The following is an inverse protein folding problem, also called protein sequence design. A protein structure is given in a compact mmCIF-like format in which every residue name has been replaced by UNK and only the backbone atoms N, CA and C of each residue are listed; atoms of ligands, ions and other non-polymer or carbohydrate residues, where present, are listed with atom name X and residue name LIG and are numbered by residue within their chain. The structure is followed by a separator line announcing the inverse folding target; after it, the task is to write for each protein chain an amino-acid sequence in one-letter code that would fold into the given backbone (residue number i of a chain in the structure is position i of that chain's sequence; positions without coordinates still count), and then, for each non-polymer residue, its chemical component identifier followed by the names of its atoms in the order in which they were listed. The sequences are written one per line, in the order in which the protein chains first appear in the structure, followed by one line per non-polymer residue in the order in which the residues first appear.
data_IF_414698792654
#
_entry.id   IF_414698792654
#
_cell.length_a   1.000
_cell.length_b   1.000
_cell.length_c   1.000
_cell.angle_alpha   90.00
_cell.angle_beta   90.00
_cell.angle_gamma   90.00
#
_symmetry.space_group_name_H-M   'P 1'
#
loop_
_entity.id
_entity.type
_entity.pdbx_description
1 polymer ?
#
# COMPACT_ATOMS: atom_id res chain seq x y z
N UNK A 1 16.49 11.38 16.30
CA UNK A 1 15.69 12.46 15.81
C UNK A 1 15.15 12.94 16.59
N UNK A 2 14.38 14.63 16.85
CA UNK A 2 13.20 14.71 17.35
C UNK A 2 12.54 15.55 16.47
N UNK A 3 10.90 15.36 15.39
CA UNK A 3 10.68 15.91 15.13
C UNK A 3 9.96 17.35 15.30
N UNK A 4 9.89 18.56 14.48
CA UNK A 4 9.58 19.55 14.30
C UNK A 4 8.27 19.69 14.08
N UNK A 5 7.48 20.78 14.50
CA UNK A 5 6.18 21.54 14.14
C UNK A 5 6.56 22.09 12.39
N UNK A 6 5.46 22.06 11.40
CA UNK A 6 4.99 22.43 10.49
C UNK A 6 4.33 22.39 9.81
N UNK A 7 3.80 23.10 9.25
CA UNK A 7 2.59 23.83 8.24
C UNK A 7 2.64 23.42 7.00
N UNK A 8 1.49 23.16 6.53
CA UNK A 8 1.29 22.86 5.13
C UNK A 8 1.98 23.66 3.92
N UNK A 9 1.59 25.32 3.94
CA UNK A 9 2.28 26.17 3.41
C UNK A 9 3.90 25.89 3.25
N UNK A 10 4.69 25.89 4.38
CA UNK A 10 6.44 25.43 4.34
C UNK A 10 6.08 24.15 3.62
N UNK A 11 5.63 23.36 3.83
CA UNK A 11 5.72 22.14 2.50
C UNK A 11 5.62 22.15 1.43
N UNK A 12 5.32 23.10 1.74
CA UNK A 12 5.09 23.59 -0.51
C UNK A 12 5.95 24.71 -0.40
N UNK A 13 6.72 25.09 0.09
CA UNK A 13 8.16 26.10 -0.17
C UNK A 13 9.04 24.99 -0.23
N UNK A 14 8.87 24.29 0.83
CA UNK A 14 10.69 23.32 0.52
C UNK A 14 10.60 21.67 -0.30
N UNK A 15 9.36 21.17 -0.57
CA UNK A 15 9.68 20.35 -1.47
C UNK A 15 8.78 20.42 -3.21
N UNK A 16 9.59 19.60 -3.86
CA UNK A 16 9.25 19.97 -5.32
C UNK A 16 8.03 18.76 -5.19
N UNK A 17 7.72 18.01 -4.13
CA UNK A 17 6.62 17.37 -4.23
C UNK A 17 6.10 16.75 -3.08
N UNK A 18 5.01 16.17 -3.39
CA UNK A 18 4.51 15.79 -1.62
C UNK A 18 3.72 14.60 -2.35
N UNK A 19 3.69 13.95 -1.14
CA UNK A 19 2.98 12.49 -1.65
C UNK A 19 2.35 12.35 -0.09
N UNK A 20 0.74 11.94 -0.48
CA UNK A 20 -0.28 12.03 0.55
C UNK A 20 -0.84 10.34 0.76
N UNK A 21 -0.44 9.76 2.08
CA UNK A 21 -1.64 8.80 1.96
C UNK A 21 -2.97 9.19 1.67
N UNK A 22 -3.89 8.03 1.66
CA UNK A 22 -5.19 8.39 1.65
C UNK A 22 -5.99 7.97 3.22
N UNK A 23 -5.75 6.71 3.73
CA UNK A 23 -7.21 6.70 4.75
C UNK A 23 -6.13 7.38 6.12
N UNK A 24 -7.27 7.85 6.85
CA UNK A 24 -6.47 8.84 8.07
C UNK A 24 -5.68 10.43 7.75
N UNK A 25 -5.49 10.61 6.58
CA UNK A 25 -5.34 11.65 5.84
C UNK A 25 -6.21 12.64 5.32
N UNK A 26 -6.85 12.09 3.93
CA UNK A 26 -7.72 12.63 3.33
C UNK A 26 -9.35 11.85 3.44
N UNK A 27 -9.35 10.42 3.79
CA UNK A 27 -11.18 9.82 4.09
C UNK A 27 -10.56 9.19 5.21
N UNK A 28 -11.52 8.92 6.06
CA UNK A 28 -11.64 8.07 7.34
C UNK A 28 -12.22 6.61 6.66
N UNK A 29 -12.65 5.95 5.57
CA UNK A 29 -12.64 4.76 5.27
C UNK A 29 -14.30 5.56 4.43
N UNK A 30 -15.12 5.80 5.27
CA UNK A 30 -16.42 6.16 4.52
C UNK A 30 -16.55 7.88 3.81
N UNK A 31 -16.17 8.48 4.61
CA UNK A 31 -16.72 10.33 4.84
C UNK A 31 -14.99 11.19 4.37
N UNK A 32 -14.96 11.98 3.54
CA UNK A 32 -13.69 12.97 3.60
C UNK A 32 -13.42 13.41 4.83
N UNK A 33 -11.80 13.64 5.06
CA UNK A 33 -12.17 14.35 6.02
C UNK A 33 -11.87 15.90 6.32
N UNK A 34 -12.23 16.43 7.35
CA UNK A 34 -12.01 17.78 7.66
C UNK A 34 -11.54 18.33 6.25
N UNK A 35 -11.38 19.59 5.48
CA UNK A 35 -10.74 20.06 4.84
C UNK A 35 -10.27 19.48 3.52
N UNK A 36 -10.20 17.91 3.77
CA UNK A 36 -9.96 17.48 2.76
C UNK A 36 -9.90 17.74 0.69
N UNK A 37 -10.81 18.13 0.99
CA UNK A 37 -11.80 18.56 -0.46
C UNK A 37 -10.75 19.95 -0.83
N UNK A 38 -10.68 21.15 0.49
CA UNK A 38 -10.01 22.53 0.09
C UNK A 38 -8.68 22.35 -0.24
N UNK A 39 -8.28 21.47 0.32
CA UNK A 39 -6.74 21.23 0.46
C UNK A 39 -6.58 20.30 -1.18
N UNK A 40 -7.51 19.81 -1.90
CA UNK A 40 -7.39 19.44 -3.40
C UNK A 40 -7.57 19.47 -4.30
N UNK A 41 -8.64 21.02 -4.19
CA UNK A 41 -9.02 22.11 -4.99
C UNK A 41 -7.49 22.75 -5.08
N UNK A 42 -6.81 23.41 -3.95
CA UNK A 42 -6.00 23.74 -4.02
C UNK A 42 -4.68 23.51 -4.68
N UNK A 43 -4.81 22.08 -4.42
CA UNK A 43 -3.49 21.22 -4.74
C UNK A 43 -3.70 21.78 -6.64
N UNK A 44 -4.45 21.94 -7.04
CA UNK A 44 -4.84 21.51 -8.23
C UNK A 44 -5.02 22.64 -9.01
N UNK A 45 -5.54 23.82 -8.58
CA UNK A 45 -5.38 25.24 -8.88
C UNK A 45 -3.89 25.99 -8.93
N UNK A 46 -3.16 25.60 -8.20
CA UNK A 46 -1.91 26.24 -8.03
C UNK A 46 -1.35 24.85 -8.44
N UNK A 47 -1.85 23.81 -9.53
CA UNK A 47 -0.57 23.04 -9.98
C UNK A 47 0.05 22.39 -9.55
N UNK A 48 0.08 21.68 -8.04
CA UNK A 48 1.55 21.09 -7.06
C UNK A 48 1.70 20.18 -7.61
N UNK A 49 2.84 19.73 -7.42
CA UNK A 49 3.33 18.11 -7.87
C UNK A 49 2.75 17.34 -6.89
N UNK A 50 1.63 16.95 -6.45
CA UNK A 50 1.53 16.04 -5.13
C UNK A 50 1.26 14.83 -5.89
N UNK A 51 1.21 14.01 -5.10
CA UNK A 51 0.66 11.85 -5.14
C UNK A 51 -0.04 11.71 -4.12
N UNK A 52 -1.09 10.57 -4.57
CA UNK A 52 -1.92 10.01 -2.95
C UNK A 52 -1.17 8.54 -3.65
N UNK A 53 -0.43 8.23 -2.29
CA UNK A 53 0.27 6.96 -2.75
C UNK A 53 -0.34 6.13 -1.49
N UNK A 54 -1.09 4.82 -1.78
CA UNK A 54 -1.83 4.17 -0.71
C UNK A 54 -1.57 2.81 -1.02
N UNK A 55 -2.13 2.28 0.33
CA UNK A 55 -1.72 0.78 -0.09
C UNK A 55 -3.08 0.17 -0.50
N UNK A 56 -4.09 1.07 -0.52
CA UNK A 56 -5.42 -0.48 -1.36
C UNK A 56 -5.45 -0.35 -2.97
N UNK A 57 -5.06 -1.98 -2.74
CA UNK A 57 -4.80 -2.97 -4.20
C UNK A 57 -6.14 -3.16 -4.33
N UNK A 58 -7.38 -3.15 -3.58
CA UNK A 58 -8.52 -3.76 -3.86
C UNK A 58 -9.42 -2.96 -4.88
N UNK A 59 -8.84 -1.76 -5.74
CA UNK A 59 -9.56 -0.66 -6.41
C UNK A 59 -8.68 0.01 -7.80
N UNK A 60 -9.22 -0.41 -8.68
CA UNK A 60 -8.88 0.69 -9.87
C UNK A 60 -8.29 2.03 -9.55
N UNK A 61 -6.82 2.47 -10.16
CA UNK A 61 -6.91 4.36 -10.07
C UNK A 61 -8.09 4.85 -10.41
N UNK A 62 -9.17 4.43 -11.39
CA UNK A 62 -10.13 5.06 -12.15
C UNK A 62 -11.03 4.93 -11.19
N UNK A 63 -11.31 3.55 -10.08
CA UNK A 63 -12.47 3.80 -9.26
C UNK A 63 -11.89 4.35 -8.25
N UNK A 64 -10.75 4.58 -8.09
CA UNK A 64 -10.18 5.34 -6.81
C UNK A 64 -10.58 6.77 -6.75
N UNK A 65 -9.99 7.37 -8.23
CA UNK A 65 -10.26 8.75 -8.84
C UNK A 65 -11.61 8.93 -8.54
N UNK A 66 -12.76 8.16 -9.26
CA UNK A 66 -14.49 8.32 -9.02
C UNK A 66 -14.61 8.39 -7.58
N UNK A 67 -14.23 7.76 -6.64
CA UNK A 67 -14.84 7.52 -5.37
C UNK A 67 -14.33 9.04 -4.72
N UNK A 68 -12.88 9.04 -5.01
CA UNK A 68 -12.38 10.75 -4.66
C UNK A 68 -13.40 11.66 -4.69
N UNK A 69 -14.13 11.65 -6.26
CA UNK A 69 -14.76 12.90 -6.89
C UNK A 69 -16.09 12.78 -6.53
N UNK A 70 -16.73 11.71 -6.12
CA UNK A 70 -17.87 11.70 -5.25
C UNK A 70 -17.96 11.67 -3.97
N UNK A 71 -17.15 12.31 -3.33
CA UNK A 71 -16.27 13.16 -2.08
C UNK A 71 -16.10 14.54 -2.48
N UNK A 72 -16.67 15.18 -3.35
CA UNK A 72 -16.07 16.36 -3.63
C UNK A 72 -14.51 16.83 -4.19
N UNK A 73 -13.33 15.73 -3.74
CA UNK A 73 -12.13 16.00 -3.97
C UNK A 73 -11.67 15.16 -5.64
N UNK A 74 -11.54 16.29 -6.96
CA UNK A 74 -11.05 15.99 -8.06
C UNK A 74 -9.62 15.46 -8.32
N UNK A 75 -9.41 14.11 -7.57
CA UNK A 75 -7.30 13.62 -7.85
C UNK A 75 -7.90 12.99 -9.30
N UNK A 76 -6.84 13.59 -10.12
CA UNK A 76 -7.15 12.90 -11.18
C UNK A 76 -6.03 11.13 -11.17
N UNK A 77 -6.07 10.43 -12.33
CA UNK A 77 -5.92 9.22 -12.18
C UNK A 77 -4.19 8.80 -12.03
N UNK A 78 -3.20 10.08 -12.85
CA UNK A 78 -2.17 10.22 -13.48
C UNK A 78 -1.65 10.92 -11.81
N UNK A 79 -2.56 11.18 -10.93
CA UNK A 79 -1.95 11.73 -9.29
C UNK A 79 -2.34 10.75 -8.05
N UNK A 80 -2.58 9.19 -8.52
CA UNK A 80 -2.93 8.41 -7.55
C UNK A 80 -1.98 7.09 -8.27
N UNK A 81 -1.15 6.68 -6.99
CA UNK A 81 -0.29 5.64 -6.93
C UNK A 81 -0.99 4.67 -5.88
N UNK A 82 -1.51 3.41 -6.11
CA UNK A 82 -1.99 2.66 -5.45
C UNK A 82 -0.80 1.36 -5.16
N UNK A 83 -0.71 0.53 -4.26
CA UNK A 83 0.00 -0.92 -4.38
C UNK A 83 -0.75 -1.37 -5.52
N UNK A 84 -2.04 -1.71 -6.10
CA UNK A 84 -2.23 -2.49 -6.82
C UNK A 84 -1.78 -2.20 -8.36
N UNK A 85 -1.39 -0.70 -8.93
CA UNK A 85 -1.09 -0.17 -9.60
C UNK A 85 0.35 -0.58 -10.22
N UNK A 86 1.10 -0.84 -9.11
CA UNK A 86 2.48 -1.65 -9.23
C UNK A 86 2.48 -2.94 -9.91
N UNK A 87 1.67 -3.71 -9.88
CA UNK A 87 0.98 -5.24 -10.45
C UNK A 87 1.91 -4.91 -11.77
N UNK A 88 1.67 -4.45 -12.47
CA UNK A 88 1.90 -4.12 -13.98
C UNK A 88 3.35 -4.17 -13.86
N UNK A 89 4.16 -3.31 -13.49
CA UNK A 89 5.73 -3.33 -13.21
C UNK A 89 6.30 -4.57 -12.74
N UNK A 90 5.25 -4.95 -11.75
CA UNK A 90 6.41 -6.14 -10.91
C UNK A 90 6.23 -7.49 -12.32
N UNK A 91 5.33 -7.42 -13.06
CA UNK A 91 5.05 -8.58 -14.05
C UNK A 91 6.07 -8.49 -14.96
N UNK A 92 6.36 -6.98 -15.26
CA UNK A 92 7.31 -7.02 -16.89
C UNK A 92 8.85 -7.46 -15.76
N UNK A 93 8.52 -6.67 -14.58
CA UNK A 93 10.25 -7.34 -14.15
C UNK A 93 10.62 -8.71 -13.37
N UNK A 94 9.10 -9.57 -13.32
CA UNK A 94 9.19 -10.44 -13.00
C UNK A 94 9.01 -11.78 -14.30
N UNK A 95 9.35 -10.93 -15.63
CA UNK A 95 8.90 -11.98 -16.48
C UNK A 95 7.89 -12.82 -16.48
N UNK A 96 6.46 -12.35 -16.25
CA UNK A 96 5.18 -12.92 -15.37
C UNK A 96 4.68 -13.02 -16.66
N UNK A 97 4.75 -12.61 -17.95
CA UNK A 97 3.80 -12.62 -19.11
C UNK A 97 3.16 -13.55 -19.16
N UNK A 98 1.92 -13.68 -19.24
CA UNK A 98 1.15 -15.41 -20.04
C UNK A 98 1.28 -16.46 -18.95
N UNK A 99 1.88 -15.78 -17.22
CA UNK A 99 2.04 -16.79 -16.69
C UNK A 99 0.43 -16.96 -16.06
N UNK A 100 0.17 -18.51 -15.36
CA UNK A 100 -1.15 -18.72 -14.68
C UNK A 100 -1.38 -17.95 -13.26
N UNK A 101 -2.24 -17.14 -12.76
CA UNK A 101 -2.21 -16.39 -11.60
C UNK A 101 -3.34 -16.76 -11.02
N UNK A 102 -3.45 -17.23 -9.68
CA UNK A 102 -4.22 -17.28 -8.84
C UNK A 102 -4.56 -15.77 -7.86
N UNK A 103 -5.90 -15.24 -8.30
CA UNK A 103 -5.98 -14.23 -7.97
C UNK A 103 -7.21 -14.14 -6.61
N UNK A 104 -6.45 -13.84 -5.24
CA UNK A 104 -7.45 -13.92 -4.48
C UNK A 104 -7.08 -12.06 -3.84
N UNK A 105 -8.49 -11.47 -4.57
CA UNK A 105 -8.92 -9.98 -4.67
C UNK A 105 -10.00 -9.67 -5.08
N UNK A 106 -10.20 -8.75 -5.52
CA UNK A 106 -11.21 -8.16 -6.17
C UNK A 106 -11.51 -7.89 -7.72
N UNK A 107 -12.26 -7.83 -8.47
CA UNK A 107 -12.69 -7.63 -9.74
C UNK A 107 -11.58 -6.35 -10.11
N UNK A 108 -11.18 -5.25 -9.65
CA UNK A 108 -9.89 -4.40 -9.87
C UNK A 108 -8.45 -5.42 -9.36
N UNK A 109 -8.55 -5.80 -8.49
CA UNK A 109 -7.08 -6.57 -8.53
C UNK A 109 -7.22 -7.62 -9.58
N UNK A 110 -7.99 -8.43 -10.34
CA UNK A 110 -7.84 -8.79 -11.36
C UNK A 110 -7.82 -8.16 -12.43
N UNK A 111 -8.86 -6.81 -12.83
CA UNK A 111 -8.22 -6.29 -14.21
C UNK A 111 -6.67 -5.70 -14.32
N UNK A 112 -6.14 -5.64 -12.95
CA UNK A 112 -4.62 -5.49 -12.89
C UNK A 112 -4.07 -6.70 -13.18
N UNK A 113 -3.96 -7.53 -13.24
CA UNK A 113 -3.35 -8.79 -13.59
C UNK A 113 -3.56 -9.18 -15.00
N UNK A 114 -4.74 -9.19 -15.49
CA UNK A 114 -5.24 -8.93 -16.64
C UNK A 114 -4.69 -7.96 -17.80
N UNK A 115 -4.66 -6.88 -17.34
CA UNK A 115 -4.31 -5.93 -18.12
C UNK A 115 -2.50 -5.86 -17.87
N UNK A 116 -1.65 -6.37 -17.43
CA UNK A 116 -0.54 -6.90 -17.47
C UNK A 116 -0.34 -8.20 -17.88
N UNK A 117 -1.35 -8.90 -19.00
CA UNK A 117 -0.78 -10.17 -19.81
C UNK A 117 -0.89 -11.71 -18.59
N UNK A 118 -1.15 -11.44 -17.02
CA UNK A 118 -1.56 -12.51 -16.76
C UNK A 118 -2.66 -13.08 -16.99
N UNK A 119 -2.53 -14.70 -16.63
CA UNK A 119 -3.43 -15.79 -17.24
C UNK A 119 -4.46 -16.25 -15.87
N UNK A 120 -5.52 -15.22 -15.19
CA UNK A 120 -6.66 -15.25 -14.24
C UNK A 120 -6.81 -16.51 -14.13
N UNK A 121 -6.30 -17.30 -12.89
CA UNK A 121 -7.37 -18.64 -12.52
C UNK A 121 -8.11 -18.54 -11.09
N UNK A 122 -9.03 -18.75 -10.93
CA UNK A 122 -9.78 -19.27 -9.66
C UNK A 122 -9.67 -19.78 -8.97
N UNK A 123 -10.04 -19.40 -7.39
CA UNK A 123 -9.43 -20.84 -6.63
C UNK A 123 -9.59 -22.37 -6.90
N UNK A 124 -10.68 -22.61 -7.42
CA UNK A 124 -11.14 -23.77 -7.76
C UNK A 124 -10.50 -24.55 -9.24
N UNK A 125 -9.95 -23.67 -9.61
CA UNK A 125 -9.32 -24.35 -11.18
C UNK A 125 -8.46 -25.51 -10.63
N UNK A 126 -8.77 -26.52 -11.91
CA UNK A 126 -7.84 -27.60 -11.92
C UNK A 126 -6.41 -27.17 -12.69
N UNK A 127 -6.16 -26.02 -13.10
CA UNK A 127 -4.62 -25.83 -13.25
C UNK A 127 -3.72 -25.18 -12.23
N UNK A 128 -2.59 -25.59 -11.59
CA UNK A 128 -2.27 -25.18 -10.48
C UNK A 128 -1.56 -23.57 -11.02
N UNK A 129 -1.22 -22.73 -10.46
CA UNK A 129 -1.03 -20.96 -11.04
C UNK A 129 0.59 -21.76 -10.61
N UNK A 130 1.27 -20.68 -10.96
CA UNK A 130 2.65 -20.00 -11.36
C UNK A 130 3.20 -19.26 -10.22
N UNK A 131 1.79 -18.28 -10.42
CA UNK A 131 1.78 -16.80 -9.43
C UNK A 131 0.43 -17.06 -8.42
N UNK A 132 1.06 -16.82 -7.40
CA UNK A 132 -0.77 -16.21 -6.24
C UNK A 132 -0.12 -14.63 -6.02
N UNK A 133 -1.11 -13.51 -6.04
CA UNK A 133 -1.70 -12.64 -5.56
C UNK A 133 -2.58 -12.48 -4.74
N UNK A 134 -2.07 -11.79 -3.57
CA UNK A 134 -2.75 -11.52 -2.32
C UNK A 134 -3.28 -10.14 -2.04
N UNK A 135 -4.36 -9.79 -2.93
CA UNK A 135 -5.08 -8.60 -2.89
C UNK A 135 -6.03 -8.08 -2.35
N UNK A 136 -6.98 -8.94 -1.77
CA UNK A 136 -7.57 -9.05 -0.13
C UNK A 136 -7.77 -10.25 0.56
N UNK A 137 -8.61 -9.79 1.50
CA UNK A 137 -8.86 -10.64 2.66
C UNK A 137 -10.21 -11.28 2.67
N UNK A 138 -10.79 -11.41 1.65
CA UNK A 138 -12.02 -11.90 0.98
C UNK A 138 -12.55 -11.71 0.05
N UNK A 139 -14.07 -12.35 -0.65
CA UNK A 139 -14.66 -13.21 0.21
C UNK A 139 -14.43 -14.47 0.61
N UNK A 140 -13.27 -14.93 0.96
CA UNK A 140 -13.21 -16.77 0.76
C UNK A 140 -13.68 -17.17 2.61
N UNK A 141 -13.31 -18.16 2.68
CA UNK A 141 -12.98 -18.73 3.96
C UNK A 141 -11.47 -19.02 4.10
N UNK A 142 -10.99 -18.69 5.44
CA UNK A 142 -9.82 -18.33 5.61
C UNK A 142 -8.57 -19.47 5.49
N UNK A 143 -9.75 -20.30 6.43
CA UNK A 143 -9.00 -21.86 7.22
C UNK A 143 -8.81 -22.82 5.94
N UNK A 144 -10.01 -23.15 4.91
CA UNK A 144 -9.68 -23.83 3.91
C UNK A 144 -8.88 -22.93 3.07
N UNK A 145 -8.87 -22.06 3.09
CA UNK A 145 -8.12 -21.55 1.73
C UNK A 145 -6.32 -21.45 2.18
N UNK A 146 -6.28 -21.09 3.44
CA UNK A 146 -4.79 -21.58 3.94
C UNK A 146 -4.27 -22.69 3.99
N UNK A 147 -5.28 -23.79 4.22
CA UNK A 147 -5.21 -25.38 4.00
C UNK A 147 -4.35 -25.61 2.55
N UNK A 148 -5.47 -25.47 1.36
CA UNK A 148 -5.31 -25.58 0.55
C UNK A 148 -3.68 -24.83 0.10
N UNK A 149 -3.66 -23.59 0.44
CA UNK A 149 -2.14 -23.00 -0.45
C UNK A 149 -0.93 -23.65 0.43
N UNK A 150 -1.10 -23.88 1.40
CA UNK A 150 -0.06 -24.36 2.52
C UNK A 150 0.33 -25.78 1.64
N UNK A 151 -0.39 -26.18 1.32
CA UNK A 151 -0.34 -27.59 0.37
C UNK A 151 0.29 -27.96 -0.78
N UNK A 152 -0.70 -26.64 -1.74
CA UNK A 152 -0.06 -26.35 -3.05
C UNK A 152 1.44 -25.94 -3.65
N UNK A 153 1.75 -24.45 -2.71
CA UNK A 153 3.00 -24.44 -2.21
C UNK A 153 4.04 -25.55 -1.87
N UNK A 154 3.40 -25.67 -0.75
CA UNK A 154 4.65 -26.76 -0.09
C UNK A 154 5.22 -28.13 -1.44
N UNK A 155 4.36 -28.41 -2.16
CA UNK A 155 4.43 -29.16 -3.01
C UNK A 155 4.99 -28.93 -4.14
N UNK A 156 4.61 -27.33 -5.05
CA UNK A 156 5.55 -26.58 -5.63
C UNK A 156 6.87 -26.64 -5.21
N UNK A 157 6.93 -26.15 -4.06
CA UNK A 157 8.19 -26.12 -3.51
C UNK A 157 9.37 -27.49 -3.47
N UNK A 158 9.18 -28.21 -3.04
CA UNK A 158 9.29 -29.76 -2.99
C UNK A 158 9.73 -30.27 -4.71
N UNK A 159 9.30 -29.81 -5.34
CA UNK A 159 9.46 -30.18 -6.59
C UNK A 159 10.82 -29.21 -7.04
N UNK A 160 10.93 -28.25 -6.61
CA UNK A 160 11.21 -27.22 -7.10
C UNK A 160 11.09 -26.55 -8.07
N UNK A 161 10.27 -26.06 -8.18
CA UNK A 161 8.78 -25.10 -8.90
C UNK A 161 8.25 -24.01 -8.28
N UNK A 162 8.66 -23.41 -7.33
CA UNK A 162 8.29 -22.93 -6.54
C UNK A 162 7.54 -21.29 -7.44
N UNK A 163 5.68 -21.28 -6.41
CA UNK A 163 5.28 -20.33 -6.70
C UNK A 163 5.58 -19.04 -6.21
N UNK A 164 5.36 -18.34 -7.27
CA UNK A 164 5.75 -16.60 -6.88
C UNK A 164 4.41 -15.82 -6.00
N UNK A 165 5.18 -15.87 -4.79
CA UNK A 165 3.56 -15.34 -3.55
C UNK A 165 3.92 -13.82 -3.77
N UNK A 166 2.91 -12.93 -4.31
CA UNK A 166 2.65 -11.68 -4.07
C UNK A 166 1.51 -10.67 -3.20
N UNK A 167 2.25 -9.91 -2.77
CA UNK A 167 1.45 -8.98 -1.67
C UNK A 167 1.21 -7.79 -1.84
N UNK A 168 0.31 -6.89 -2.60
CA UNK A 168 0.44 -5.43 -2.63
C UNK A 168 -0.07 -4.47 -1.79
N UNK A 169 -1.09 -4.89 -1.36
CA UNK A 169 -1.19 -4.60 0.42
C UNK A 169 -0.56 -5.29 1.78
N UNK A 170 0.16 -4.51 2.10
CA UNK A 170 1.29 -5.27 3.47
C UNK A 170 0.04 -4.36 4.62
N UNK A 171 -1.07 -3.99 4.85
CA UNK A 171 -1.26 -3.65 5.99
C UNK A 171 -2.05 -4.58 6.50
N UNK A 172 -1.57 -4.93 7.93
CA UNK A 172 -2.37 -6.48 8.77
C UNK A 172 -3.35 -5.91 8.96
N UNK A 173 -3.68 -4.85 9.49
CA UNK A 173 -5.51 -4.66 9.94
C UNK A 173 -5.46 -3.18 8.92
N UNK A 174 -6.78 -3.16 9.12
CA UNK A 174 -7.52 -1.80 8.12
C UNK A 174 -8.83 -0.87 9.13
N UNK A 175 -8.85 0.20 9.16
CA UNK A 175 -10.23 0.64 9.71
C UNK A 175 -11.32 0.63 8.46
N UNK A 176 -12.28 -0.01 9.47
CA UNK A 176 -13.35 -0.66 8.83
C UNK A 176 -14.83 0.93 9.56
N UNK A 177 -14.72 1.55 9.54
CA UNK A 177 -15.47 2.72 10.26
C UNK A 177 -14.76 3.05 11.36
N UNK A 178 -15.53 4.07 12.63
CA UNK A 178 -14.58 4.68 13.03
C UNK A 178 -14.36 4.65 14.56
N UNK A 179 -15.07 2.73 14.65
CA UNK A 179 -13.99 1.98 16.34
C UNK A 179 -14.39 0.60 15.18
N UNK A 180 -14.27 0.09 14.20
CA UNK A 180 -13.79 -1.17 13.75
C UNK A 180 -12.99 -1.72 12.73
N UNK A 181 -12.40 -2.62 13.06
CA UNK A 181 -11.17 -2.97 12.11
C UNK A 181 -11.37 -3.98 11.61
N UNK A 182 -10.82 -4.47 10.47
CA UNK A 182 -10.57 -5.84 9.38
C UNK A 182 -8.94 -6.11 9.64
N UNK A 183 -9.29 -7.60 9.13
CA UNK A 183 -7.87 -8.23 8.80
C UNK A 183 -7.61 -8.19 7.57
N UNK A 184 -6.28 -7.71 7.48
CA UNK A 184 -5.57 -7.72 5.86
C UNK A 184 -5.12 -8.26 5.25
N UNK A 185 -4.83 -8.43 4.00
CA UNK A 185 -3.84 -9.80 3.48
C UNK A 185 -3.10 -10.22 3.99
N UNK A 186 -2.33 -9.00 4.59
CA UNK A 186 -1.03 -9.45 5.01
C UNK A 186 -1.02 -10.18 6.65
N UNK A 187 -2.26 -9.90 7.07
CA UNK A 187 -2.64 -11.49 8.44
C UNK A 187 -2.77 -12.40 7.82
N UNK A 188 -3.17 -12.65 6.65
CA UNK A 188 -3.41 -14.20 5.88
C UNK A 188 -2.00 -14.65 5.08
N UNK A 189 -0.96 -13.68 4.30
CA UNK A 189 -0.17 -14.26 4.18
C UNK A 189 0.77 -14.40 4.89
N UNK A 190 0.91 -13.50 6.10
CA UNK A 190 1.89 -14.16 7.47
C UNK A 190 2.02 -15.37 8.52
N UNK A 191 -0.08 -15.91 8.53
CA UNK A 191 0.16 -17.08 8.57
C UNK A 191 0.67 -18.09 7.72
N UNK A 192 0.48 -18.01 6.14
CA UNK A 192 1.13 -18.90 5.34
C UNK A 192 2.67 -18.77 5.32
N UNK A 193 2.80 -18.13 5.58
CA UNK A 193 4.61 -18.14 5.38
C UNK A 193 5.06 -18.58 6.87
N UNK A 194 4.45 -18.19 8.01
CA UNK A 194 5.37 -19.34 8.85
C UNK A 194 4.87 -20.62 9.19
N UNK A 195 3.39 -21.00 8.95
CA UNK A 195 3.24 -22.46 8.02
C UNK A 195 4.32 -22.92 7.65
N UNK A 196 4.57 -22.14 5.86
CA UNK A 196 5.64 -22.40 5.23
C UNK A 196 6.89 -22.91 5.57
N UNK A 197 7.61 -22.38 6.64
CA UNK A 197 8.72 -22.03 6.99
C UNK A 197 9.02 -23.15 8.54
N UNK A 198 7.98 -23.35 8.57
CA UNK A 198 7.67 -24.42 9.85
C UNK A 198 8.17 -25.86 9.28
N UNK A 199 7.14 -25.88 8.06
CA UNK A 199 7.78 -27.26 7.35
C UNK A 199 9.03 -27.56 6.35
N UNK A 200 9.27 -25.93 5.56
CA UNK A 200 10.64 -26.35 4.70
C UNK A 200 12.25 -25.55 5.29
N UNK A 201 12.24 -24.59 6.08
CA UNK A 201 12.84 -23.86 6.90
C UNK A 201 12.62 -22.27 6.04
N UNK A 202 13.80 -21.83 6.54
CA UNK A 202 13.82 -19.98 5.86
C UNK A 202 14.20 -20.13 4.36
N UNK A 203 13.32 -19.86 3.79
CA UNK A 203 13.70 -19.75 2.16
C UNK A 203 12.71 -18.48 1.67
N UNK A 204 13.51 -17.63 0.71
CA UNK A 204 13.04 -16.01 0.32
C UNK A 204 11.68 -16.36 -1.12
N UNK A 205 12.52 -17.71 -1.59
CA UNK A 205 11.02 -18.42 -2.63
C UNK A 205 9.54 -18.46 -1.27
N UNK A 206 10.03 -18.67 -0.12
CA UNK A 206 8.56 -18.85 0.58
C UNK A 206 7.90 -17.83 1.70
N UNK A 207 8.17 -16.39 0.94
CA UNK A 207 7.78 -14.95 1.20
C UNK A 207 7.24 -14.58 -0.18
N UNK A 208 6.36 -13.90 0.25
CA UNK A 208 5.71 -13.05 -0.70
C UNK A 208 6.24 -11.92 -0.87
N UNK A 209 6.05 -11.55 -2.02
CA UNK A 209 6.90 -10.08 -2.98
C UNK A 209 6.20 -8.96 -2.04
N UNK A 210 6.79 -8.12 -1.44
CA UNK A 210 5.73 -6.98 -0.86
C UNK A 210 5.80 -5.79 -1.98
N UNK A 211 4.91 -4.77 -2.03
CA UNK A 211 5.02 -3.92 -3.22
C UNK A 211 4.52 -2.47 -2.62
N UNK A 212 3.35 -3.02 -1.63
CA UNK A 212 2.81 -1.49 -0.83
C UNK A 212 3.76 -1.09 -0.03
N UNK A 213 3.30 0.28 1.10
CA UNK A 213 4.29 1.03 2.49
C UNK A 213 3.82 0.00 3.38
N UNK A 214 5.28 -0.39 3.97
CA UNK A 214 6.73 0.35 4.13
C UNK A 214 7.32 0.00 2.97
N UNK A 215 6.89 -0.33 1.83
CA UNK A 215 7.80 -1.28 1.17
C UNK A 215 8.69 -0.49 -0.45
N UNK A 216 10.06 -0.64 -1.13
CA UNK A 216 10.62 0.77 -1.70
C UNK A 216 9.88 0.67 -2.94
N UNK A 217 8.89 -0.41 -3.31
CA UNK A 217 8.60 -0.51 -4.78
C UNK A 217 7.23 1.17 -4.87
N UNK A 218 6.12 1.21 -4.22
CA UNK A 218 5.22 1.82 -3.89
C UNK A 218 6.66 3.77 -4.18
N UNK A 219 6.65 4.34 -3.46
CA UNK A 219 7.51 5.06 -3.04
C UNK A 219 9.04 5.20 -4.04
N UNK A 220 9.99 4.23 -4.64
CA UNK A 220 9.95 4.31 -5.94
C UNK A 220 9.33 5.01 -6.96
N UNK A 221 8.32 4.22 -7.47
CA UNK A 221 7.52 4.76 -8.05
C UNK A 221 6.42 6.24 -7.83
N UNK A 222 6.45 6.55 -6.80
CA UNK A 222 5.90 7.80 -6.58
C UNK A 222 7.35 8.49 -6.87
N UNK A 223 8.64 8.81 -6.80
CA UNK A 223 9.86 9.36 -6.92
C UNK A 223 9.69 9.62 -8.75
N UNK A 224 9.68 8.32 -8.81
CA UNK A 224 9.77 8.16 -10.33
C UNK A 224 8.68 9.48 -11.12
N UNK A 225 7.66 9.02 -10.93
CA UNK A 225 6.04 9.88 -11.94
C UNK A 225 6.27 10.94 -11.21
N UNK A 226 6.63 11.83 -9.96
CA UNK A 226 6.70 13.04 -9.49
C UNK A 226 8.35 13.82 -10.11
N UNK A 227 9.00 12.70 -10.94
CA UNK A 227 10.41 13.49 -11.27
C UNK A 227 11.37 14.12 -10.45
N UNK A 228 11.18 13.92 -8.92
CA UNK A 228 11.95 14.75 -7.92
C UNK A 228 11.83 13.42 -6.64
N UNK A 229 13.34 13.64 -6.05
CA UNK A 229 13.61 12.64 -4.61
C UNK A 229 13.27 13.83 -3.60
N UNK A 230 13.43 15.50 -4.09
CA UNK A 230 13.20 15.82 -2.93
C UNK A 230 11.54 16.03 -2.55
N UNK A 231 11.13 15.11 -1.64
CA UNK A 231 9.57 15.16 -1.86
C UNK A 231 9.13 15.10 0.09
N UNK A 232 8.60 15.55 0.50
CA UNK A 232 7.60 14.51 1.49
C UNK A 232 6.60 13.38 1.75
N UNK A 233 6.21 12.88 2.35
CA UNK A 233 5.33 11.65 2.96
C UNK A 233 4.67 12.24 3.60
N UNK A 234 3.13 12.78 2.99
CA UNK A 234 2.39 12.98 4.97
C UNK A 234 1.73 12.10 5.38
N UNK A 235 1.78 11.08 6.10
CA UNK A 235 1.03 9.99 6.47
C UNK A 235 0.31 9.99 8.01
N UNK A 236 -0.73 8.58 8.16
CA UNK A 236 -0.91 8.82 10.00
C UNK A 236 -0.10 7.64 10.57
N UNK A 237 0.59 6.74 9.46
CA UNK A 237 0.86 5.56 10.37
C UNK A 237 2.25 5.41 10.15
N UNK A 238 3.07 5.27 11.25
CA UNK A 238 4.65 5.19 11.75
C UNK A 238 4.96 4.06 11.06
N UNK A 239 4.89 2.71 10.72
CA UNK A 239 4.90 1.48 10.35
C UNK A 239 4.93 1.44 8.98
N UNK A 240 3.92 2.39 8.36
CA UNK A 240 3.70 2.17 6.66
C UNK A 240 4.54 3.44 6.13
N UNK A 241 4.16 4.52 6.17
CA UNK A 241 4.49 5.68 5.66
C UNK A 241 5.58 6.40 6.31
N UNK A 242 5.70 6.71 7.56
CA UNK A 242 6.97 7.31 8.02
C UNK A 242 8.42 6.13 7.98
N UNK A 243 8.17 4.62 8.25
CA UNK A 243 8.78 3.63 8.02
C UNK A 243 9.37 3.78 6.26
N UNK A 244 8.16 3.94 6.12
CA UNK A 244 8.56 3.55 4.27
C UNK A 244 9.55 4.73 3.70
N UNK A 245 9.01 6.20 3.76
CA UNK A 245 9.58 7.01 3.35
C UNK A 245 11.17 7.23 3.74
N UNK A 246 11.41 6.93 5.16
CA UNK A 246 12.74 6.99 5.72
C UNK A 246 13.62 5.79 5.16
N UNK A 247 13.08 4.95 4.66
CA UNK A 247 13.80 3.60 4.43
C UNK A 247 14.22 4.34 2.88
N UNK A 248 13.34 4.76 2.14
CA UNK A 248 14.09 5.54 0.84
C UNK A 248 14.51 7.04 0.54
N UNK A 249 14.74 6.90 1.78
CA UNK A 249 15.38 8.50 1.69
C UNK A 249 14.77 9.88 1.90
N UNK A 250 13.47 9.48 1.89
CA UNK A 250 12.79 10.94 1.58
C UNK A 250 12.09 11.44 3.02
N UNK A 251 11.62 12.83 3.20
CA UNK A 251 11.87 13.41 4.43
C UNK A 251 9.93 12.61 4.89
N UNK A 252 9.24 13.27 6.21
CA UNK A 252 8.45 12.69 6.21
C UNK A 252 7.93 13.42 7.32
N UNK A 253 6.51 13.67 7.25
CA UNK A 253 5.59 14.63 8.32
C UNK A 253 4.59 13.58 8.79
N UNK A 254 4.17 13.40 9.77
CA UNK A 254 2.81 12.79 10.35
C UNK A 254 1.72 13.13 11.00
N UNK A 255 0.39 12.85 10.69
CA UNK A 255 -0.66 13.97 10.81
C UNK A 255 -0.97 12.73 12.23
N UNK A 256 -2.45 13.70 12.93
CA UNK A 256 -2.74 12.86 13.85
C UNK A 256 -4.29 12.58 13.81
N UNK A 257 -4.91 12.80 12.60
CA UNK A 257 -6.34 12.48 12.49
C UNK A 257 -6.83 10.97 12.07
N UNK A 258 -5.32 9.92 12.03
CA UNK A 258 -5.61 8.94 11.37
C UNK A 258 -5.23 7.66 12.89
N UNK A 259 -4.42 6.32 12.43
CA UNK A 259 -4.12 5.89 13.62
C UNK A 259 -2.87 6.16 14.72
N UNK A 260 -2.22 6.92 14.16
CA UNK A 260 -0.64 7.78 15.01
C UNK A 260 -1.77 8.59 16.02
N UNK A 261 -1.72 8.94 16.93
CA UNK A 261 -1.99 10.07 18.14
C UNK A 261 -1.36 10.91 18.64
N UNK A 262 0.01 10.57 18.43
CA UNK A 262 1.53 11.45 18.79
C UNK A 262 1.48 12.70 18.64
N UNK A 263 1.10 13.89 19.83
CA UNK A 263 1.43 14.98 18.46
C UNK A 263 2.31 16.28 19.06
N UNK A 264 2.86 15.35 20.40
CA UNK A 264 4.41 15.84 21.01
C UNK A 264 5.55 15.28 20.60
N UNK A 265 6.82 16.18 19.89
CA UNK A 265 7.85 15.32 19.66
C UNK A 265 8.75 15.22 20.75
N UNK A 266 8.45 15.33 22.18
CA UNK A 266 8.84 14.27 23.13
C UNK A 266 8.17 12.96 22.92
N UNK A 267 7.27 12.76 22.70
CA UNK A 267 6.41 11.19 22.61
C UNK A 267 7.12 10.50 21.29
N UNK A 268 8.41 11.14 20.43
CA UNK A 268 9.03 10.46 19.67
C UNK A 268 10.56 10.08 20.03
N UNK A 269 10.85 10.32 21.25
CA UNK A 269 12.39 10.68 21.70
C UNK A 269 12.60 9.38 21.65
N UNK A 270 12.53 8.44 21.93
CA UNK A 270 12.81 6.43 22.49
C UNK A 270 12.59 6.15 20.92
N UNK A 271 11.51 6.33 20.07
CA UNK A 271 11.45 5.84 18.62
C UNK A 271 12.58 5.79 17.84
N UNK A 272 12.78 4.52 17.00
CA UNK A 272 13.90 4.05 16.17
C UNK A 272 13.62 4.87 15.47
N UNK A 273 15.08 5.98 15.02
CA UNK A 273 14.93 6.78 13.96
C UNK A 273 14.37 6.82 12.16
N UNK A 274 13.87 5.73 11.90
CA UNK A 274 13.58 5.30 10.89
C UNK A 274 11.97 4.98 10.83
N UNK A 275 11.25 5.13 12.61
CA UNK A 275 10.01 5.37 12.60
C UNK A 275 9.94 6.32 13.01
N UNK A 276 10.62 7.38 13.14
CA UNK A 276 10.66 8.97 13.53
C UNK A 276 10.41 10.09 12.57
N UNK A 277 9.45 10.16 12.09
CA UNK A 277 9.26 11.52 11.22
C UNK A 277 10.12 13.29 11.22
N UNK A 278 10.31 13.31 10.24
CA UNK A 278 10.99 14.47 10.36
C UNK A 278 10.50 15.85 10.73
N UNK A 279 8.85 16.06 10.94
CA UNK A 279 7.72 16.85 10.81
C UNK A 279 6.65 16.12 11.52
N UNK A 280 5.87 16.67 12.50
CA UNK A 280 4.61 16.73 12.41
C UNK A 280 3.70 17.72 12.11
N UNK A 281 2.70 17.56 11.38
CA UNK A 281 1.99 18.68 10.56
C UNK A 281 0.94 19.21 11.32
N UNK A 282 0.80 20.22 11.71
CA UNK A 282 0.00 20.97 12.62
C UNK A 282 -1.26 21.26 11.98
N UNK A 283 -2.03 21.16 10.71
CA UNK A 283 -2.92 20.82 10.05
C UNK A 283 -3.03 20.39 8.73
N UNK A 284 -3.77 20.04 8.35
CA UNK A 284 -3.94 19.95 6.69
C UNK A 284 -4.78 21.07 6.34
N UNK A 285 -5.11 21.97 7.04
CA UNK A 285 -5.29 23.13 6.22
C UNK A 285 -5.35 24.14 7.71
#
# INVERSE_FOLDING_TARGET
MIPSYIDLEAIFDHYDAVFFDAYGVLVDGIDSLPNAEHLVNMMNTSAMNYFIVTNDASKSTESLSNKFQSQGMRIPVERIVNSGSLISGYYRDQDLLGRPTLVLGTTDSRAYVAGSGGRILDLDSPTEPDVILFSSSGPYDWESTLNHLLNLVSKRFKEKDPIQMVLPNTDFIYQDGPAEFGMGAAAFVKTLEEALMRLHGKHDFLRASKLGKPNPPIFIEAIRRAGSDNAVMIGDQLETDILGANNVGLDSAVVTTGINKRSDPKEFKDMPDNLTPRYILTSLV
#
